data_IF_536220406591
#
_entry.id   IF_536220406591
#
_cell.length_a   1.000
_cell.length_b   1.000
_cell.length_c   1.000
_cell.angle_alpha   90.00
_cell.angle_beta   90.00
_cell.angle_gamma   90.00
#
_symmetry.space_group_name_H-M   'P 1'
#
loop_
_entity.id
_entity.type
_entity.pdbx_description
1 polymer ?
#
# COMPACT_ATOMS: atom_id res chain seq x y z
N UNK A 1 -15.50 4.41 -25.19
CA UNK A 1 -14.39 5.03 -24.30
C UNK A 1 -13.72 4.43 -24.36
N UNK A 2 -12.34 4.74 -24.43
CA UNK A 2 -10.59 4.43 -23.71
C UNK A 2 -10.78 3.74 -22.44
N UNK A 3 -10.69 2.78 -22.21
CA UNK A 3 -10.58 2.10 -21.01
C UNK A 3 -9.83 2.80 -20.11
N UNK A 4 -9.80 3.90 -19.32
CA UNK A 4 -8.48 4.20 -18.17
C UNK A 4 -7.25 2.66 -17.90
N UNK A 5 -6.48 3.32 -18.38
CA UNK A 5 -5.14 2.59 -17.91
C UNK A 5 -4.96 2.44 -16.76
N UNK A 6 -4.86 1.25 -15.99
CA UNK A 6 -4.32 1.22 -14.80
C UNK A 6 -3.12 1.94 -14.19
N UNK A 7 -3.47 2.80 -13.02
CA UNK A 7 -1.39 3.57 -12.30
C UNK A 7 -1.05 1.93 -11.73
N UNK A 8 0.20 2.27 -12.18
CA UNK A 8 1.42 1.08 -11.43
C UNK A 8 1.94 1.35 -10.20
N UNK A 9 1.66 0.57 -8.97
CA UNK A 9 1.85 0.84 -7.94
C UNK A 9 3.25 -0.25 -7.32
N UNK A 10 4.38 0.46 -6.62
CA UNK A 10 5.33 -0.68 -6.36
C UNK A 10 5.14 -1.02 -5.04
N UNK A 11 5.06 -2.21 -4.87
CA UNK A 11 4.62 -2.93 -3.60
C UNK A 11 6.01 -3.35 -2.93
N UNK A 12 5.95 -2.24 -1.73
CA UNK A 12 7.58 -2.51 -0.94
C UNK A 12 8.35 -1.69 -1.64
N UNK A 13 8.07 -1.22 -2.97
CA UNK A 13 9.22 -1.03 -4.41
C UNK A 13 9.37 -2.02 -5.26
N UNK A 14 10.35 -1.80 -6.02
CA UNK A 14 10.62 -2.77 -6.89
C UNK A 14 11.19 -4.29 -5.97
N UNK A 15 10.34 -4.73 -5.70
CA UNK A 15 10.12 -5.88 -4.72
C UNK A 15 10.94 -7.07 -5.18
N UNK A 16 10.60 -7.47 -6.39
CA UNK A 16 11.06 -8.27 -7.20
C UNK A 16 12.89 -8.40 -7.44
N UNK A 17 13.39 -7.14 -7.24
CA UNK A 17 14.66 -6.86 -7.76
C UNK A 17 15.87 -6.49 -6.71
N UNK A 18 15.10 -5.96 -5.54
CA UNK A 18 15.35 -5.35 -4.06
C UNK A 18 14.77 -5.56 -3.15
N UNK A 19 15.57 -5.80 -1.79
CA UNK A 19 15.16 -6.25 -0.88
C UNK A 19 13.97 -5.38 -0.35
N UNK A 20 12.60 -5.95 0.19
CA UNK A 20 11.30 -4.47 0.23
C UNK A 20 11.78 -3.46 1.35
N UNK A 21 10.82 -2.80 0.99
CA UNK A 21 11.26 -1.30 2.21
C UNK A 21 12.05 -0.88 2.48
N UNK A 22 13.21 -0.99 1.59
CA UNK A 22 14.46 -0.10 1.57
C UNK A 22 14.05 1.09 0.45
N UNK A 23 15.10 2.15 0.49
CA UNK A 23 15.25 3.65 -0.33
C UNK A 23 15.87 2.84 -1.74
N UNK A 24 16.50 2.01 -1.58
CA UNK A 24 17.03 0.90 -2.66
C UNK A 24 15.79 0.36 -3.63
N UNK A 25 15.20 -0.22 -3.14
CA UNK A 25 13.80 -0.47 -3.56
C UNK A 25 12.90 0.41 -4.37
N UNK A 26 13.12 1.41 -3.51
CA UNK A 26 11.94 2.63 -4.03
C UNK A 26 12.55 3.66 -5.24
N UNK A 27 13.87 3.48 -5.19
CA UNK A 27 14.40 4.63 -6.34
C UNK A 27 14.53 3.58 -7.21
N UNK A 28 14.38 2.40 -7.29
CA UNK A 28 14.62 1.37 -8.30
C UNK A 28 13.10 1.74 -9.15
N UNK A 29 12.19 1.11 -7.98
CA UNK A 29 10.44 2.01 -8.28
C UNK A 29 10.47 2.77 -9.68
N UNK A 30 11.00 4.14 -8.91
CA UNK A 30 11.23 5.36 -10.05
C UNK A 30 11.92 4.98 -11.27
N UNK A 31 12.78 4.71 -11.31
CA UNK A 31 13.80 4.06 -12.49
C UNK A 31 12.90 3.41 -13.21
N UNK A 32 12.04 2.39 -12.88
CA UNK A 32 11.43 1.28 -13.63
C UNK A 32 10.08 2.40 -13.85
N UNK A 33 9.56 3.05 -13.47
CA UNK A 33 8.70 4.22 -14.30
C UNK A 33 7.16 3.84 -13.20
N UNK A 34 7.42 3.35 -11.60
CA UNK A 34 5.74 3.19 -11.45
C UNK A 34 5.37 4.51 -11.16
N UNK A 35 3.87 4.40 -11.27
CA UNK A 35 2.98 6.11 -11.26
C UNK A 35 3.07 5.99 -9.34
N UNK A 36 3.43 5.12 -8.65
CA UNK A 36 3.43 5.47 -7.07
C UNK A 36 3.91 4.18 -6.72
N UNK A 37 3.81 4.34 -5.03
CA UNK A 37 4.21 2.93 -4.33
C UNK A 37 3.16 2.61 -3.42
N UNK A 38 3.75 1.19 -2.83
CA UNK A 38 2.69 0.86 -2.03
C UNK A 38 3.75 0.76 -0.73
N UNK A 39 3.29 0.89 1.34
CA UNK A 39 4.05 0.42 1.52
C UNK A 39 3.43 -0.48 2.86
N UNK A 40 4.03 -1.14 3.94
CA UNK A 40 3.38 -1.55 5.41
C UNK A 40 3.64 -0.65 6.45
N UNK A 41 3.53 -0.15 7.36
CA UNK A 41 3.85 0.53 8.20
C UNK A 41 3.65 -0.06 9.67
N UNK A 42 4.51 -0.05 10.37
CA UNK A 42 4.39 -0.75 12.00
C UNK A 42 5.27 0.42 12.67
N UNK A 43 5.27 0.37 13.86
CA UNK A 43 5.51 1.62 14.97
C UNK A 43 6.56 0.17 15.81
N UNK A 44 7.75 1.23 15.97
CA UNK A 44 8.57 0.61 16.96
C UNK A 44 7.83 0.70 18.50
N UNK A 45 8.60 0.06 19.62
CA UNK A 45 8.36 0.34 20.65
C UNK A 45 8.23 2.10 21.19
N UNK A 46 8.75 2.30 20.65
CA UNK A 46 9.38 3.68 21.14
C UNK A 46 8.24 4.91 19.99
N UNK A 47 7.79 3.88 19.45
CA UNK A 47 6.28 4.63 18.32
C UNK A 47 6.87 5.56 17.12
N UNK A 48 8.18 5.41 16.82
CA UNK A 48 8.62 5.56 15.77
C UNK A 48 8.33 5.06 14.37
N UNK A 49 7.83 5.02 13.56
CA UNK A 49 7.39 4.78 12.16
C UNK A 49 8.01 4.17 11.01
N UNK A 50 7.93 2.99 11.00
CA UNK A 50 9.06 2.35 9.96
C UNK A 50 7.69 1.39 8.78
N UNK A 51 9.23 1.25 7.78
CA UNK A 51 8.17 0.67 6.81
C UNK A 51 8.55 -1.18 7.07
N UNK A 52 7.47 -1.83 7.21
CA UNK A 52 7.82 -2.78 7.83
C UNK A 52 6.90 -4.09 7.82
N UNK A 53 6.88 -5.08 6.90
CA UNK A 53 5.55 -6.03 6.64
C UNK A 53 5.14 -6.96 7.97
N UNK A 54 6.11 -7.61 8.32
CA UNK A 54 5.93 -8.50 8.89
C UNK A 54 5.78 -8.38 10.90
N UNK A 55 5.10 -8.85 11.38
CA UNK A 55 5.51 -8.53 13.48
C UNK A 55 6.88 -8.68 13.87
N UNK A 56 7.64 -9.28 13.21
CA UNK A 56 8.72 -10.16 13.79
C UNK A 56 10.17 -9.32 12.58
N UNK A 57 10.98 -9.40 13.03
CA UNK A 57 12.45 -9.38 12.41
C UNK A 57 12.79 -10.08 10.95
N UNK A 58 11.98 -12.03 11.87
CA UNK A 58 12.50 -13.14 11.60
C UNK A 58 12.60 -13.24 9.71
N UNK A 59 12.27 -12.88 8.70
CA UNK A 59 12.26 -13.69 7.29
C UNK A 59 12.95 -12.40 6.83
N UNK A 60 12.83 -10.70 7.44
CA UNK A 60 14.34 -9.83 6.44
C UNK A 60 15.26 -9.82 7.15
N UNK A 61 15.79 -10.09 8.32
CA UNK A 61 16.63 -9.66 8.87
C UNK A 61 16.92 -11.55 10.28
N UNK A 62 16.04 -12.18 9.64
CA UNK A 62 17.23 -13.83 10.11
C UNK A 62 17.03 -13.33 11.74
N UNK A 63 16.23 -12.73 12.69
CA UNK A 63 16.17 -12.54 14.23
C UNK A 63 14.34 -12.68 14.28
N UNK A 64 14.05 -12.82 15.36
CA UNK A 64 12.94 -13.53 16.15
C UNK A 64 12.38 -12.60 16.59
N UNK A 65 13.21 -11.61 16.69
CA UNK A 65 12.48 -9.88 17.58
C UNK A 65 10.70 -9.54 16.82
N UNK A 66 10.17 -8.98 17.98
CA UNK A 66 8.75 -8.31 17.53
C UNK A 66 8.92 -6.74 17.63
N UNK A 67 9.03 -6.33 16.45
CA UNK A 67 9.46 -4.44 16.01
C UNK A 67 8.66 -4.01 17.14
N UNK A 68 7.57 -4.50 17.33
CA UNK A 68 6.92 -3.65 18.57
C UNK A 68 7.80 -3.76 20.21
N UNK A 69 8.46 -4.41 20.09
CA UNK A 69 8.71 -4.99 21.00
C UNK A 69 10.81 -3.83 20.91
N UNK A 70 10.95 -3.35 20.09
CA UNK A 70 11.91 -2.79 19.92
C UNK A 70 12.02 -1.23 19.76
N UNK A 71 12.93 -0.60 20.50
CA UNK A 71 13.25 0.50 19.93
C UNK A 71 13.87 0.86 18.29
N UNK A 72 13.71 1.60 17.83
CA UNK A 72 14.28 2.24 16.47
C UNK A 72 15.50 1.75 16.19
N UNK A 73 16.64 2.72 17.06
CA UNK A 73 17.72 2.39 17.26
C UNK A 73 18.14 0.83 17.52
N UNK A 74 17.69 0.26 18.05
CA UNK A 74 17.74 -1.44 18.03
C UNK A 74 17.16 -2.14 17.26
N UNK A 75 16.22 -1.84 15.95
CA UNK A 75 15.78 -2.15 14.81
C UNK A 75 16.77 -1.58 13.77
N UNK A 76 16.97 -0.48 13.79
CA UNK A 76 18.65 -0.02 12.89
C UNK A 76 19.90 -1.35 13.07
N UNK A 77 20.19 -1.10 14.60
CA UNK A 77 21.70 -1.95 14.78
C UNK A 77 21.29 -3.41 13.85
N UNK A 78 20.00 -4.01 14.20
CA UNK A 78 19.87 -5.31 13.17
C UNK A 78 19.25 -5.19 11.62
N UNK A 79 19.43 -4.41 11.10
CA UNK A 79 18.92 -3.66 9.81
C UNK A 79 18.81 -2.41 9.64
N UNK A 80 20.25 -2.33 9.29
CA UNK A 80 20.68 -1.06 8.67
C UNK A 80 19.78 -0.35 7.38
N UNK A 81 19.06 -1.22 7.21
CA UNK A 81 18.70 -0.70 5.61
C UNK A 81 17.14 -0.52 6.06
N UNK A 82 16.59 -0.38 7.84
CA UNK A 82 14.97 0.01 7.77
C UNK A 82 14.87 1.44 7.16
N UNK A 83 13.76 1.73 6.77
CA UNK A 83 13.67 2.98 6.22
C UNK A 83 12.49 3.63 7.07
N UNK A 84 12.48 4.83 7.40
CA UNK A 84 11.82 5.43 8.25
C UNK A 84 10.67 5.85 7.36
N UNK A 85 9.28 6.17 7.77
CA UNK A 85 7.83 6.63 7.04
C UNK A 85 8.64 8.24 6.64
N UNK A 86 8.99 8.61 7.36
CA UNK A 86 9.36 10.05 7.16
C UNK A 86 10.02 9.83 5.84
N UNK A 87 11.48 9.52 5.85
CA UNK A 87 11.80 9.46 4.71
C UNK A 87 11.18 9.10 3.51
N UNK A 88 10.47 8.12 3.41
CA UNK A 88 9.56 7.52 2.82
C UNK A 88 8.92 8.53 1.95
N UNK A 89 8.11 9.28 2.43
CA UNK A 89 7.16 10.32 2.54
C UNK A 89 7.82 11.35 1.87
N UNK A 90 9.14 11.88 2.16
CA UNK A 90 9.89 12.40 1.71
C UNK A 90 10.37 12.12 0.12
N UNK A 91 10.76 11.22 0.15
CA UNK A 91 10.81 10.39 -1.41
C UNK A 91 9.95 10.24 -2.46
N UNK A 92 8.67 10.12 -2.01
CA UNK A 92 7.79 9.92 -2.68
C UNK A 92 6.81 11.53 -3.01
N UNK A 93 7.00 12.65 -2.23
CA UNK A 93 6.80 14.04 -2.64
C UNK A 93 7.77 14.39 -3.24
N UNK A 94 9.31 14.26 -3.16
CA UNK A 94 10.79 14.73 -4.33
C UNK A 94 9.83 14.56 -5.54
N UNK A 95 9.66 13.14 -6.09
CA UNK A 95 9.44 12.28 -7.10
C UNK A 95 8.30 12.53 -7.59
N UNK A 96 7.10 12.82 -6.97
CA UNK A 96 5.79 13.21 -7.23
C UNK A 96 5.55 11.82 -7.18
N UNK A 97 4.76 10.69 -6.56
CA UNK A 97 4.75 9.22 -6.80
C UNK A 97 3.62 9.55 -5.21
N UNK A 98 2.13 8.55 -6.20
CA UNK A 98 1.29 8.92 -5.32
C UNK A 98 1.38 7.43 -4.09
N UNK A 99 0.77 7.48 -3.17
CA UNK A 99 1.08 6.29 -1.82
C UNK A 99 0.07 5.49 -1.44
N UNK A 100 0.01 4.70 -1.69
CA UNK A 100 -0.93 3.70 -0.69
C UNK A 100 -0.05 2.91 0.61
N UNK A 101 -0.87 3.63 2.03
CA UNK A 101 0.21 3.63 2.94
C UNK A 101 -0.74 2.31 3.95
N UNK A 102 -0.27 1.40 4.19
CA UNK A 102 -1.15 0.27 4.53
C UNK A 102 -0.25 0.54 6.37
N UNK A 103 -1.84 0.63 7.67
CA UNK A 103 -1.17 0.07 8.49
C UNK A 103 -1.75 -1.52 8.96
N UNK A 104 -0.44 -2.07 9.64
CA UNK A 104 -0.41 -3.05 9.81
C UNK A 104 -1.58 -3.42 11.66
N UNK A 105 -2.63 -4.11 11.08
CA UNK A 105 -3.40 -5.00 12.03
C UNK A 105 -3.13 -6.53 11.89
N UNK A 106 -3.72 -6.57 13.31
CA UNK A 106 -3.30 -6.82 15.13
C UNK A 106 -2.28 -6.06 15.27
N UNK A 107 -1.93 -4.89 16.19
CA UNK A 107 -1.20 -4.56 16.67
C UNK A 107 -1.22 -3.80 17.75
N UNK A 108 0.31 -4.38 19.01
CA UNK A 108 -0.07 -4.49 20.17
C UNK A 108 -0.49 -2.88 20.63
N UNK A 109 -0.16 -1.64 19.76
CA UNK A 109 -0.69 -0.55 20.32
C UNK A 109 -2.18 0.27 19.45
N UNK A 110 -2.87 -1.33 19.12
CA UNK A 110 -3.96 -0.96 18.71
C UNK A 110 -4.16 0.28 17.34
N UNK A 111 -4.96 1.47 17.65
CA UNK A 111 -5.11 2.56 16.38
C UNK A 111 -4.36 3.53 16.89
N UNK A 112 -3.02 3.62 17.16
CA UNK A 112 -2.36 4.38 18.04
C UNK A 112 -1.14 5.06 16.59
N UNK A 113 -1.27 3.46 15.76
CA UNK A 113 -0.46 3.48 14.30
C UNK A 113 -1.45 4.74 13.62
N UNK A 114 -2.45 4.79 13.27
CA UNK A 114 -3.47 5.75 12.48
C UNK A 114 -3.10 7.12 12.96
N UNK A 115 -3.15 7.14 14.01
CA UNK A 115 -2.62 9.08 14.49
C UNK A 115 -1.64 9.07 14.34
N UNK A 116 -0.24 8.43 14.63
CA UNK A 116 0.84 8.57 13.69
C UNK A 116 1.01 8.58 12.73
N UNK A 117 0.66 8.10 11.77
CA UNK A 117 0.39 8.34 10.26
C UNK A 117 -0.30 9.38 10.04
N UNK A 118 -1.34 9.65 10.85
CA UNK A 118 -2.08 11.12 9.60
C UNK A 118 -1.22 12.29 10.45
N UNK A 119 -0.85 12.48 11.99
CA UNK A 119 -0.22 13.32 12.03
C UNK A 119 1.37 13.56 11.57
N UNK A 120 2.08 12.84 11.09
CA UNK A 120 3.32 12.93 9.98
C UNK A 120 2.65 13.38 8.61
N UNK A 121 1.44 12.97 7.78
CA UNK A 121 1.16 13.45 6.77
C UNK A 121 0.50 15.23 7.26
N UNK A 122 0.04 15.32 8.21
CA UNK A 122 -0.63 16.53 8.50
C UNK A 122 0.95 17.53 8.52
N UNK A 123 1.81 17.22 9.18
CA UNK A 123 3.08 17.98 9.21
C UNK A 123 3.88 18.30 8.15
N UNK A 124 3.41 17.50 6.77
CA UNK A 124 3.73 17.48 5.14
C UNK A 124 2.82 17.94 4.76
N UNK A 125 1.61 18.61 4.78
CA UNK A 125 0.48 18.86 4.16
C UNK A 125 0.92 19.98 2.80
N UNK A 126 1.98 20.82 3.24
CA UNK A 126 1.83 21.74 2.35
C UNK A 126 2.71 21.28 1.33
N UNK A 127 3.89 20.87 1.77
CA UNK A 127 4.56 19.85 0.58
C UNK A 127 3.78 18.71 -0.32
N UNK A 128 3.27 17.57 0.37
CA UNK A 128 2.23 16.84 -0.25
C UNK A 128 0.75 17.80 -0.90
N UNK A 129 0.29 18.98 -0.69
CA UNK A 129 -0.40 19.89 -1.74
C UNK A 129 0.45 20.69 -3.02
N UNK A 130 1.77 20.82 -2.68
CA UNK A 130 2.34 21.30 -3.72
C UNK A 130 2.24 20.21 -4.71
N UNK A 131 3.01 19.32 -4.05
CA UNK A 131 3.55 17.90 -5.30
C UNK A 131 2.78 16.93 -6.26
N UNK A 132 0.87 17.17 -5.75
CA UNK A 132 -0.16 16.82 -6.13
C UNK A 132 -0.14 15.49 -6.05
N UNK A 133 0.51 14.62 -5.21
CA UNK A 133 0.25 13.24 -5.11
C UNK A 133 -0.96 12.68 -4.15
N UNK A 134 -1.63 11.78 -5.16
CA UNK A 134 -2.42 11.24 -4.24
C UNK A 134 -2.43 10.47 -3.08
N UNK A 135 -2.86 10.01 -1.66
CA UNK A 135 -2.55 9.56 -0.84
C UNK A 135 -3.31 8.72 -0.58
N UNK A 136 -3.46 7.31 0.19
CA UNK A 136 -4.32 6.45 0.52
C UNK A 136 -4.13 5.72 1.49
N UNK A 137 -4.98 5.83 2.43
CA UNK A 137 -4.70 5.18 3.97
C UNK A 137 -5.38 3.35 3.75
N UNK A 138 -4.49 2.84 3.70
CA UNK A 138 -4.78 1.12 3.76
C UNK A 138 -5.15 0.55 5.40
N UNK A 139 -5.95 -0.54 4.97
CA UNK A 139 -5.94 -1.94 6.46
C UNK A 139 -6.76 -2.69 5.99
N UNK A 140 -6.32 -3.93 6.61
CA UNK A 140 -7.17 -4.97 6.55
C UNK A 140 -8.22 -4.78 7.88
N UNK A 141 -8.27 -4.07 8.72
CA UNK A 141 -8.52 -4.16 9.83
C UNK A 141 -9.96 -3.07 9.66
N UNK A 142 -11.26 -3.66 9.82
CA UNK A 142 -12.09 -3.21 8.91
C UNK A 142 -12.36 -1.76 9.92
N UNK A 143 -11.87 -2.20 11.37
CA UNK A 143 -12.65 -1.55 12.58
C UNK A 143 -11.24 0.12 12.22
N UNK A 144 -10.23 -0.26 11.78
CA UNK A 144 -9.30 1.23 11.32
C UNK A 144 -10.06 1.42 10.33
N UNK A 145 -10.25 1.10 9.17
CA UNK A 145 -11.12 1.76 7.58
C UNK A 145 -11.82 2.53 8.02
N UNK A 146 -13.04 1.75 8.88
CA UNK A 146 -14.07 2.97 9.34
C UNK A 146 -13.97 3.97 10.36
N UNK A 147 -13.11 4.27 11.04
CA UNK A 147 -12.02 5.06 11.76
C UNK A 147 -11.88 6.07 10.95
N UNK A 148 -10.83 5.74 9.90
CA UNK A 148 -10.75 6.51 9.00
C UNK A 148 -11.42 7.51 8.82
N UNK A 149 -12.49 6.79 7.59
CA UNK A 149 -13.41 7.25 7.10
C UNK A 149 -14.40 8.66 7.68
N UNK A 150 -14.79 8.18 9.15
CA UNK A 150 -15.46 8.76 9.85
C UNK A 150 -14.80 10.06 10.15
N UNK A 151 -13.19 9.86 10.56
CA UNK A 151 -12.37 11.52 10.37
C UNK A 151 -12.59 12.28 9.27
N UNK A 152 -13.20 11.56 7.86
CA UNK A 152 -12.62 12.10 6.78
C UNK A 152 -11.45 12.59 6.38
N UNK A 153 -10.59 11.62 7.06
CA UNK A 153 -8.90 11.42 6.68
C UNK A 153 -9.01 10.70 5.05
N UNK A 154 -8.29 11.18 4.47
CA UNK A 154 -8.23 10.87 3.18
C UNK A 154 -8.66 9.71 2.28
N UNK A 155 -8.23 9.28 1.14
CA UNK A 155 -8.79 8.11 0.25
C UNK A 155 -8.06 6.99 1.33
N UNK A 156 -9.51 6.24 1.42
CA UNK A 156 -9.30 4.88 2.21
C UNK A 156 -9.54 4.15 1.43
N UNK A 157 -9.04 3.30 1.81
CA UNK A 157 -8.63 1.27 0.97
C UNK A 157 -9.26 0.40 1.58
N UNK A 158 -9.87 -0.31 1.95
CA UNK A 158 -10.67 -1.77 2.65
C UNK A 158 -9.98 -2.75 1.91
N UNK A 159 -8.77 -3.24 2.09
CA UNK A 159 -7.85 -4.13 1.76
C UNK A 159 -8.59 -5.76 2.02
N UNK A 160 -9.19 -7.02 1.35
CA UNK A 160 -9.41 -7.57 0.43
C UNK A 160 -8.64 -9.21 0.79
N UNK A 161 -8.60 -10.46 1.58
CA UNK A 161 -7.91 -11.38 1.19
C UNK A 161 -8.45 -12.51 0.55
N UNK A 162 -9.34 -13.16 1.02
CA UNK A 162 -10.54 -13.98 1.05
C UNK A 162 -12.03 -13.59 0.33
N UNK A 163 -12.92 -14.19 -0.12
CA UNK A 163 -13.83 -14.56 -0.89
C UNK A 163 -14.66 -14.47 0.42
N UNK A 164 -14.68 -15.39 1.02
CA UNK A 164 -15.41 -15.67 2.66
C UNK A 164 -16.06 -14.58 3.24
N UNK A 165 -14.53 -13.59 3.73
CA UNK A 165 -15.57 -12.08 4.32
C UNK A 165 -15.52 -11.15 3.51
N UNK A 166 -14.87 -11.36 1.50
CA UNK A 166 -15.20 -10.38 1.07
C UNK A 166 -16.21 -9.82 0.65
N UNK A 167 -17.36 -10.26 0.28
CA UNK A 167 -19.12 -10.04 0.35
C UNK A 167 -19.41 -9.25 1.89
N UNK A 168 -19.00 -9.81 2.59
CA UNK A 168 -19.76 -9.18 3.55
C UNK A 168 -18.84 -7.30 4.35
N UNK A 169 -17.39 -7.71 3.79
CA UNK A 169 -16.75 -6.07 3.63
C UNK A 169 -17.08 -5.10 2.38
N UNK A 170 -17.25 -5.40 1.20
CA UNK A 170 -17.32 -4.99 0.11
C UNK A 170 -18.64 -4.15 0.79
N UNK A 171 -19.70 -4.81 1.22
CA UNK A 171 -21.27 -3.92 1.54
C UNK A 171 -21.41 -3.43 2.75
N UNK A 172 -20.33 -3.76 3.42
CA UNK A 172 -20.41 -2.73 4.66
C UNK A 172 -19.16 -1.58 4.75
N UNK A 173 -18.39 -1.98 4.34
CA UNK A 173 -17.22 -0.70 3.83
C UNK A 173 -17.67 0.92 3.36
N UNK A 174 -17.44 1.54 4.55
CA UNK A 174 -17.69 3.68 4.22
C UNK A 174 -16.64 3.41 3.19
N UNK A 175 -15.11 3.18 3.03
CA UNK A 175 -14.70 2.94 1.96
C UNK A 175 -14.68 3.12 0.82
N UNK A 176 -13.90 3.95 -0.20
CA UNK A 176 -14.30 4.94 -1.76
C UNK A 176 -13.50 3.59 -2.25
N UNK A 177 -12.61 2.89 -1.79
CA UNK A 177 -11.98 1.93 -2.83
C UNK A 177 -11.91 0.89 -1.99
N UNK A 178 -11.80 -0.08 -3.09
CA UNK A 178 -11.84 -1.54 -2.56
C UNK A 178 -10.44 -1.96 -2.42
N UNK A 179 -9.45 -3.17 -2.14
CA UNK A 179 -7.76 -3.23 -2.26
C UNK A 179 -7.97 -5.21 -2.02
N UNK A 180 -9.34 -5.94 -3.45
CA UNK A 180 -8.79 -6.78 -3.22
C UNK A 180 -7.53 -8.11 -4.03
N UNK A 181 -7.21 -8.91 -3.12
CA UNK A 181 -5.73 -9.66 -3.91
C UNK A 181 -6.43 -10.01 -5.79
N UNK A 182 -5.50 -10.32 -6.45
CA UNK A 182 -5.97 -10.85 -7.67
C UNK A 182 -6.47 -11.94 -7.58
N UNK A 183 -6.11 -13.15 -6.95
CA UNK A 183 -6.88 -14.07 -6.90
C UNK A 183 -8.56 -14.08 -6.51
N UNK A 184 -8.71 -13.39 -5.61
CA UNK A 184 -9.86 -12.95 -5.33
C UNK A 184 -10.95 -12.85 -5.91
N UNK A 185 -10.45 -11.05 -6.73
CA UNK A 185 -11.35 -11.28 -8.23
C UNK A 185 -11.08 -12.03 -9.18
N UNK A 186 -10.39 -12.86 -9.52
CA UNK A 186 -10.51 -13.88 -10.35
C UNK A 186 -11.14 -15.17 -9.93
N UNK A 187 -11.47 -15.11 -8.87
CA UNK A 187 -12.35 -16.47 -8.70
C UNK A 187 -13.59 -15.56 -8.33
N UNK A 188 -13.96 -14.10 -8.25
CA UNK A 188 -15.08 -13.70 -7.95
C UNK A 188 -15.21 -12.20 -8.85
N UNK A 189 -15.13 -12.44 -10.34
CA UNK A 189 -15.22 -11.45 -11.13
C UNK A 189 -16.75 -10.37 -10.87
N UNK A 190 -17.50 -10.78 -10.46
CA UNK A 190 -18.70 -9.97 -9.61
C UNK A 190 -18.51 -8.83 -9.20
N UNK A 191 -17.38 -8.75 -8.42
CA UNK A 191 -16.55 -7.96 -7.33
C UNK A 191 -16.07 -6.55 -7.97
N UNK A 192 -15.73 -6.84 -9.21
CA UNK A 192 -15.93 -5.43 -10.09
C UNK A 192 -16.63 -4.84 -10.80
N UNK A 193 -17.79 -5.60 -10.95
CA UNK A 193 -19.03 -5.02 -11.94
C UNK A 193 -19.57 -4.25 -10.28
N UNK A 194 -19.53 -4.85 -9.02
CA UNK A 194 -20.51 -4.32 -7.70
C UNK A 194 -19.83 -2.88 -7.80
N UNK A 195 -18.53 -3.34 -7.45
CA UNK A 195 -17.70 -1.84 -7.15
C UNK A 195 -17.72 -0.56 -7.53
N UNK A 196 -17.97 -0.79 -9.37
CA UNK A 196 -18.05 -0.04 -10.17
C UNK A 196 -19.62 0.39 -10.06
N UNK A 197 -20.89 0.22 -10.18
CA UNK A 197 -21.91 0.01 -9.47
C UNK A 197 -22.18 1.03 -8.48
N UNK A 198 -21.16 0.83 -7.93
CA UNK A 198 -21.57 1.41 -6.20
C UNK A 198 -19.98 2.95 -6.21
N UNK A 199 -19.47 3.57 -7.51
CA UNK A 199 -18.59 3.99 -7.47
C UNK A 199 -17.49 3.62 -6.85
N UNK A 200 -17.02 2.80 -6.43
CA UNK A 200 -15.68 2.30 -5.69
C UNK A 200 -15.02 2.13 -6.32
N UNK A 201 -13.51 2.73 -6.53
CA UNK A 201 -12.15 2.11 -7.27
C UNK A 201 -12.01 1.34 -6.99
N UNK A 202 -10.58 0.45 -7.73
CA UNK A 202 -10.24 -0.91 -7.37
C UNK A 202 -8.45 -0.74 -7.29
N UNK A 203 -8.16 -1.19 -5.92
CA UNK A 203 -6.42 -1.56 -6.29
C UNK A 203 -6.32 -2.64 -5.67
N UNK A 204 -5.61 -3.65 -7.13
CA UNK A 204 -5.59 -4.95 -7.21
C UNK A 204 -4.10 -5.14 -6.53
N UNK A 205 -3.30 -6.23 -5.36
CA UNK A 205 -2.68 -6.70 -5.51
C UNK A 205 -2.22 -8.22 -5.27
N UNK A 206 -1.59 -9.01 -5.25
CA UNK A 206 -0.36 -8.33 -5.62
C UNK A 206 -0.18 -8.91 -7.14
N UNK A 207 -0.04 -7.97 -8.24
CA UNK A 207 -0.51 -8.54 -9.70
C UNK A 207 1.19 -8.62 -10.35
N UNK A 208 2.09 -9.74 -10.58
CA UNK A 208 3.11 -10.07 -10.59
C UNK A 208 3.31 -10.45 -12.17
N UNK A 209 2.27 -11.28 -12.30
CA UNK A 209 1.56 -11.92 -14.05
C UNK A 209 1.52 -11.49 -14.87
N UNK A 210 1.80 -11.36 -16.27
CA UNK A 210 1.60 -10.73 -17.23
C UNK A 210 0.04 -10.93 -17.36
N UNK A 211 -0.17 -12.04 -17.30
CA UNK A 211 -1.87 -12.26 -17.60
C UNK A 211 -2.82 -11.33 -16.94
N UNK A 212 -2.44 -11.29 -15.62
CA UNK A 212 -3.29 -10.44 -14.40
C UNK A 212 -2.87 -9.11 -14.84
N UNK A 213 -2.02 -8.84 -15.34
CA UNK A 213 -1.60 -7.25 -15.68
C UNK A 213 -2.39 -6.96 -16.56
N UNK A 214 -3.08 -7.42 -17.62
CA UNK A 214 -3.95 -7.60 -18.92
C UNK A 214 -5.34 -8.05 -18.60
N UNK A 215 -5.33 -8.68 -17.25
CA UNK A 215 -6.58 -9.06 -16.59
C UNK A 215 -7.50 -7.70 -16.41
N UNK A 216 -6.20 -6.88 -15.25
CA UNK A 216 -6.72 -5.69 -14.82
C UNK A 216 -6.96 -4.46 -15.52
N UNK A 217 -6.04 -4.55 -16.57
CA UNK A 217 -6.44 -3.63 -17.92
C UNK A 217 -7.78 -3.81 -18.53
N UNK A 218 -7.76 -4.85 -18.88
CA UNK A 218 -9.18 -5.23 -19.45
C UNK A 218 -10.50 -4.88 -18.56
N UNK A 219 -10.40 -5.07 -17.69
CA UNK A 219 -11.28 -4.69 -16.33
C UNK A 219 -10.97 -3.19 -16.09
N UNK A 220 -10.81 -2.64 -16.30
CA UNK A 220 -10.20 -1.04 -15.95
C UNK A 220 -10.12 -0.94 -14.10
N UNK A 221 -9.14 -1.67 -13.86
CA UNK A 221 -8.44 -1.43 -13.06
C UNK A 221 -8.46 0.19 -12.43
N UNK A 222 -8.17 0.38 -11.23
CA UNK A 222 -7.73 1.78 -11.02
C UNK A 222 -6.31 1.75 -10.53
N UNK A 223 -5.87 1.05 -10.14
CA UNK A 223 -4.37 0.82 -9.31
C UNK A 223 -3.83 -0.82 -9.23
N UNK A 224 -2.73 -1.19 -10.28
CA UNK A 224 -2.45 -2.22 -9.40
C UNK A 224 -1.25 -1.84 -8.95
N UNK A 225 -1.28 -3.01 -7.94
CA UNK A 225 0.28 -2.98 -6.66
C UNK A 225 0.85 -4.57 -6.98
N UNK A 226 2.20 -4.27 -7.68
CA UNK A 226 3.21 -5.37 -7.98
C UNK A 226 4.60 -4.86 -7.32
N UNK A 227 5.05 -6.19 -7.45
CA UNK A 227 6.75 -5.96 -7.52
C UNK A 227 7.33 -6.02 -8.37
N UNK A 228 6.83 -5.83 -9.82
CA UNK A 228 7.66 -6.12 -10.72
C UNK A 228 7.20 -4.60 -11.91
N UNK A 229 7.07 -3.23 -11.42
CA UNK A 229 6.50 -2.47 -11.92
C UNK A 229 7.22 -2.20 -13.29
N UNK A 230 8.22 -2.50 -13.95
CA UNK A 230 8.80 -2.12 -15.32
C UNK A 230 8.03 -3.88 -16.01
N UNK A 231 8.26 -4.51 -15.48
CA UNK A 231 7.43 -5.60 -16.23
C UNK A 231 5.87 -5.35 -16.40
N UNK A 232 5.23 -4.34 -15.51
CA UNK A 232 3.56 -4.06 -15.61
C UNK A 232 3.53 -2.78 -16.62
N UNK A 233 4.77 -2.20 -16.92
CA UNK A 233 4.61 -1.38 -17.87
C UNK A 233 4.52 -1.94 -18.67
N UNK A 234 5.84 -2.73 -18.93
CA UNK A 234 6.16 -3.08 -20.75
C UNK A 234 4.39 -4.25 -20.95
N UNK A 235 3.83 -4.55 -19.88
CA UNK A 235 2.49 -5.14 -20.63
C UNK A 235 1.51 -4.21 -21.13
N UNK A 236 1.25 -3.10 -20.26
CA UNK A 236 0.79 -2.13 -20.43
C UNK A 236 0.93 -1.56 -21.57
N UNK A 237 2.01 -1.27 -22.47
CA UNK A 237 2.99 -0.74 -23.53
C UNK A 237 2.92 1.02 -23.25
N UNK A 238 3.24 1.09 -22.00
CA UNK A 238 3.69 2.22 -21.29
C UNK A 238 4.73 2.67 -21.89
N UNK A 239 5.36 4.14 -21.99
CA UNK A 239 6.40 4.42 -22.67
C UNK A 239 7.31 4.97 -21.74
#
# INVERSE_FOLDING_TARGET
>A
MLSKSPKIYAHRGASADFPEHTRGAYEAAIHQGADGFECDVRLTKDSVPILWHDPTMERTAGNTADIAALTFSQVQDRYPQVMLFTDFLELAITFKKDLAIETKHPVPTGRKIESVIINELKSHSDQIMKSGIEISLMSFSWLAVESLCRNQERNTVMLIENTRKGRTLEDRTSAKTLGPSIEMIKERPETITSAKENGKRLFVWTVDEAEDVEFCAQNSIDVIITNKPAQARKVLGYS
#
